data_IF_071671185558
#
_entry.id   IF_071671185558
#
_cell.length_a   1.000
_cell.length_b   1.000
_cell.length_c   1.000
_cell.angle_alpha   90.00
_cell.angle_beta   90.00
_cell.angle_gamma   90.00
#
_symmetry.space_group_name_H-M   'P 1'
#
loop_
_entity.id
_entity.type
_entity.pdbx_description
1 polymer ?
#
# COMPACT_ATOMS: atom_id res chain seq x y z
N UNK A 1 24.18 1.88 -2.79
CA UNK A 1 23.35 1.90 -3.25
C UNK A 1 23.57 3.38 -4.04
N UNK A 2 23.89 3.68 -5.45
CA UNK A 2 23.62 4.58 -6.12
C UNK A 2 22.06 5.19 -6.35
N UNK A 3 21.44 6.38 -6.16
CA UNK A 3 20.37 6.48 -6.75
C UNK A 3 19.84 5.96 -7.88
N UNK A 4 20.54 5.88 -8.91
CA UNK A 4 20.50 4.77 -10.55
C UNK A 4 20.16 3.43 -10.39
N UNK A 5 20.47 2.95 -9.08
CA UNK A 5 20.37 1.57 -8.90
C UNK A 5 18.84 1.34 -8.15
N UNK A 6 18.20 2.27 -7.78
CA UNK A 6 16.95 2.49 -6.92
C UNK A 6 15.81 3.07 -8.25
N UNK A 7 15.96 3.73 -9.63
CA UNK A 7 15.15 3.34 -10.27
C UNK A 7 14.72 2.57 -11.10
N UNK A 8 16.31 2.71 -11.68
CA UNK A 8 15.71 0.46 -12.34
C UNK A 8 15.59 -0.06 -11.39
N UNK A 9 15.63 -0.72 -10.49
CA UNK A 9 14.90 -1.52 -9.45
C UNK A 9 13.50 -1.22 -9.74
N UNK A 10 13.29 0.17 -9.13
CA UNK A 10 11.37 0.62 -9.17
C UNK A 10 10.95 0.18 -10.82
N UNK A 11 11.50 0.50 -11.94
CA UNK A 11 11.05 0.32 -13.20
C UNK A 11 10.39 -1.01 -13.05
N UNK A 12 11.55 -2.29 -12.97
CA UNK A 12 11.59 -3.41 -12.74
C UNK A 12 10.14 -4.32 -12.43
N UNK A 13 10.13 -3.63 -11.11
CA UNK A 13 8.89 -3.71 -10.26
C UNK A 13 7.66 -3.41 -10.93
N UNK A 14 7.59 -2.31 -11.44
CA UNK A 14 6.93 -1.60 -12.26
C UNK A 14 6.11 -3.13 -13.13
N UNK A 15 6.86 -3.42 -13.89
CA UNK A 15 6.22 -4.34 -15.12
C UNK A 15 6.33 -5.67 -14.49
N UNK A 16 6.33 -6.08 -13.15
CA UNK A 16 6.12 -7.42 -12.38
C UNK A 16 5.15 -7.17 -11.24
N UNK A 17 4.54 -6.04 -11.24
CA UNK A 17 3.26 -5.17 -10.81
C UNK A 17 1.99 -5.94 -11.71
N UNK A 18 0.58 -6.37 -11.41
CA UNK A 18 -0.51 -6.30 -12.03
C UNK A 18 -1.78 -5.89 -11.23
N UNK A 19 -2.27 -4.61 -11.77
CA UNK A 19 -3.37 -4.37 -10.93
C UNK A 19 -4.37 -4.58 -11.68
N UNK A 20 -5.63 -5.56 -11.27
CA UNK A 20 -6.85 -5.98 -11.30
C UNK A 20 -8.01 -4.27 -11.53
N UNK A 21 -8.94 -4.60 -12.30
CA UNK A 21 -10.20 -3.49 -12.11
C UNK A 21 -10.60 -3.00 -11.02
N UNK A 22 -10.66 -3.82 -9.89
CA UNK A 22 -11.32 -3.49 -8.04
C UNK A 22 -9.92 -2.67 -7.74
N UNK A 23 -8.89 -2.40 -8.09
CA UNK A 23 -8.10 -1.80 -7.52
C UNK A 23 -6.78 -2.46 -6.84
N UNK A 24 -7.01 -4.28 -6.78
CA UNK A 24 -6.26 -4.97 -5.61
C UNK A 24 -5.03 -5.80 -6.85
N UNK A 25 -3.74 -4.84 -5.99
CA UNK A 25 -2.34 -5.17 -6.90
C UNK A 25 -2.23 -6.45 -6.29
N UNK A 26 -1.62 -7.57 -7.15
CA UNK A 26 -0.87 -8.51 -7.66
C UNK A 26 0.71 -8.55 -7.56
N UNK A 27 2.00 -8.44 -6.66
CA UNK A 27 3.23 -8.72 -7.33
C UNK A 27 3.78 -9.89 -7.66
N UNK A 28 4.65 -9.98 -8.65
CA UNK A 28 5.22 -11.16 -8.80
C UNK A 28 6.27 -11.49 -8.34
N UNK A 29 6.95 -13.56 -7.55
CA UNK A 29 7.53 -13.19 -6.93
C UNK A 29 9.18 -12.69 -6.73
N UNK A 30 9.09 -12.24 -7.87
CA UNK A 30 9.93 -11.50 -8.40
C UNK A 30 10.38 -9.95 -7.99
N UNK A 31 9.53 -9.69 -8.13
CA UNK A 31 8.66 -7.99 -7.47
C UNK A 31 9.25 -8.15 -5.99
N UNK A 32 8.41 -9.04 -5.07
CA UNK A 32 8.53 -8.74 -3.68
C UNK A 32 10.38 -9.76 -3.55
N UNK A 33 10.68 -10.36 -4.04
CA UNK A 33 12.59 -11.27 -3.67
C UNK A 33 13.07 -9.66 -3.73
N UNK A 34 12.66 -8.77 -4.66
CA UNK A 34 13.92 -7.65 -4.83
C UNK A 34 13.75 -6.73 -3.87
N UNK A 35 11.89 -6.37 -3.43
CA UNK A 35 11.71 -5.90 -2.53
C UNK A 35 12.42 -6.19 -0.69
N UNK A 36 11.92 -7.33 -0.58
CA UNK A 36 12.29 -8.14 0.61
C UNK A 36 14.33 -8.20 0.55
N UNK A 37 15.22 -7.94 -0.85
CA UNK A 37 16.42 -8.23 -0.94
C UNK A 37 17.12 -9.97 -0.62
N UNK A 38 16.45 -10.93 -1.14
CA UNK A 38 15.86 -12.34 -1.24
C UNK A 38 15.89 -12.89 -2.51
N UNK A 39 16.31 -14.11 -2.75
CA UNK A 39 16.47 -14.55 -3.59
C UNK A 39 14.72 -15.04 -3.99
N UNK A 40 14.51 -15.16 -5.43
CA UNK A 40 12.86 -15.40 -6.03
C UNK A 40 12.53 -17.04 -5.48
N UNK A 41 14.17 -17.37 -5.90
CA UNK A 41 13.38 -19.17 -5.33
C UNK A 41 13.99 -20.05 -3.90
N UNK A 42 13.96 -18.57 -2.88
CA UNK A 42 13.95 -18.65 -1.39
C UNK A 42 12.38 -18.40 -1.33
N UNK A 43 11.99 -17.67 -1.81
CA UNK A 43 10.13 -17.45 -1.91
C UNK A 43 9.57 -18.78 -2.59
N UNK A 44 9.97 -19.35 -3.46
CA UNK A 44 9.23 -20.29 -4.27
C UNK A 44 9.45 -21.45 -3.47
N UNK A 45 10.26 -21.77 -3.07
CA UNK A 45 10.57 -22.54 -2.03
C UNK A 45 9.70 -22.78 -0.93
N UNK A 46 9.33 -21.85 0.08
CA UNK A 46 8.45 -21.39 1.11
C UNK A 46 7.69 -21.51 0.67
N UNK A 47 6.72 -20.72 -0.14
CA UNK A 47 5.26 -21.24 -1.01
C UNK A 47 5.05 -23.13 -1.03
N UNK A 48 5.66 -23.43 -1.72
CA UNK A 48 5.62 -24.66 -2.12
C UNK A 48 5.53 -25.44 -1.56
N UNK A 49 6.76 -25.74 -0.25
CA UNK A 49 6.16 -26.57 1.11
C UNK A 49 5.58 -26.30 2.06
N UNK A 50 4.32 -25.03 1.54
CA UNK A 50 3.83 -24.71 3.24
C UNK A 50 2.60 -25.68 3.37
N UNK A 51 2.35 -26.93 2.31
CA UNK A 51 1.19 -27.40 2.38
C UNK A 51 2.22 -28.77 3.41
N UNK A 52 2.85 -29.56 2.77
CA UNK A 52 3.60 -30.22 3.69
C UNK A 52 4.59 -29.85 5.07
N UNK A 53 5.28 -28.74 5.09
CA UNK A 53 6.35 -28.25 5.79
C UNK A 53 6.59 -26.63 5.93
N UNK A 54 5.70 -26.15 6.54
CA UNK A 54 5.36 -24.92 6.25
C UNK A 54 7.01 -24.33 6.95
N UNK A 55 7.67 -23.36 6.22
CA UNK A 55 8.50 -22.69 6.33
C UNK A 55 8.36 -21.66 7.83
N UNK A 56 9.47 -21.34 8.56
CA UNK A 56 9.12 -19.92 9.11
C UNK A 56 7.71 -18.81 8.42
N UNK A 57 8.81 -18.29 7.31
CA UNK A 57 8.32 -17.17 6.65
C UNK A 57 6.25 -18.23 6.26
N UNK A 58 6.32 -18.74 5.16
CA UNK A 58 5.50 -19.24 5.04
C UNK A 58 4.09 -19.50 6.53
N UNK A 59 4.94 -20.08 8.14
CA UNK A 59 3.60 -19.70 9.19
C UNK A 59 3.44 -18.66 9.32
N UNK A 60 4.41 -17.96 9.23
CA UNK A 60 4.11 -15.99 9.89
C UNK A 60 3.19 -15.62 8.78
N UNK A 61 2.91 -16.23 7.46
CA UNK A 61 2.19 -15.48 6.21
C UNK A 61 0.88 -16.17 6.57
N UNK A 62 0.81 -17.44 7.03
CA UNK A 62 -0.68 -17.93 7.43
C UNK A 62 -0.91 -17.67 8.97
N UNK A 63 -0.60 -17.04 9.72
CA UNK A 63 -0.72 -16.22 10.88
C UNK A 63 -1.23 -15.30 10.83
N UNK A 64 -0.98 -14.58 9.58
CA UNK A 64 -1.69 -13.85 8.90
C UNK A 64 -3.39 -13.84 8.60
N UNK A 65 -3.74 -14.93 8.15
CA UNK A 65 -4.78 -15.35 8.11
C UNK A 65 -5.31 -15.63 6.15
N UNK A 66 -3.58 -16.11 6.23
CA UNK A 66 -3.81 -17.05 4.55
C UNK A 66 -3.59 -18.68 5.07
N UNK A 67 -4.04 -19.14 3.66
CA UNK A 67 -3.94 -20.52 3.62
C UNK A 67 -3.37 -21.46 3.25
N UNK A 68 -2.73 -22.03 3.28
CA UNK A 68 -1.36 -22.66 2.87
C UNK A 68 -1.90 -22.99 1.68
N UNK A 69 -2.88 -23.62 0.95
CA UNK A 69 -3.23 -23.69 -0.23
C UNK A 69 -3.09 -22.40 -1.37
N UNK A 70 -3.61 -21.57 -0.56
CA UNK A 70 -3.32 -20.14 -1.35
C UNK A 70 -1.71 -19.62 -1.61
N UNK A 71 -1.08 -20.38 -0.58
CA UNK A 71 0.62 -19.81 -0.99
C UNK A 71 0.80 -20.37 -1.94
N UNK A 72 0.41 -21.60 -2.63
CA UNK A 72 1.12 -22.28 -3.71
C UNK A 72 0.60 -21.69 -4.91
N UNK A 73 -0.79 -21.14 -4.89
CA UNK A 73 -0.98 -20.48 -5.87
C UNK A 73 -0.51 -19.02 -6.10
N UNK A 74 0.45 -18.74 -4.93
CA UNK A 74 0.65 -17.71 -5.68
C UNK A 74 2.10 -17.17 -6.48
N UNK A 75 2.51 -18.62 -6.43
CA UNK A 75 3.91 -19.05 -7.49
C UNK A 75 3.45 -19.04 -9.04
N UNK A 76 2.03 -18.95 -9.12
CA UNK A 76 1.74 -18.80 -10.72
C UNK A 76 0.65 -17.99 -10.60
N UNK A 77 -0.20 -17.40 -9.96
CA UNK A 77 -1.05 -15.98 -9.97
C UNK A 77 -0.74 -14.48 -9.61
N UNK A 78 0.68 -14.61 -8.75
CA UNK A 78 0.94 -13.70 -8.06
C UNK A 78 0.57 -13.33 -6.76
N UNK A 79 1.30 -12.87 -6.24
CA UNK A 79 1.68 -12.92 -4.43
C UNK A 79 0.24 -11.11 -4.39
N UNK A 80 -0.70 -11.83 -3.58
CA UNK A 80 -1.68 -9.78 -3.27
C UNK A 80 -0.79 -8.80 -2.82
N UNK A 81 -1.57 -8.07 -2.28
CA UNK A 81 -0.84 -6.83 -1.86
C UNK A 81 -0.21 -7.14 -0.10
N UNK A 82 -1.62 -7.42 0.33
CA UNK A 82 -1.55 -8.65 2.01
C UNK A 82 -0.80 -9.41 1.89
N UNK A 83 -0.21 -10.44 1.19
CA UNK A 83 0.57 -11.29 1.14
C UNK A 83 1.97 -10.59 0.89
N UNK A 84 2.40 -9.62 -0.04
CA UNK A 84 3.67 -8.91 -0.10
C UNK A 84 3.61 -8.45 0.97
N UNK A 85 3.22 -7.50 2.07
CA UNK A 85 2.85 -7.03 3.32
C UNK A 85 3.39 -7.52 4.32
N UNK A 86 2.62 -8.91 4.62
CA UNK A 86 3.61 -10.38 5.51
C UNK A 86 4.70 -10.21 5.23
N UNK A 87 5.33 -10.90 3.85
CA UNK A 87 6.53 -11.08 3.14
C UNK A 87 7.55 -10.06 3.65
N UNK A 88 7.64 -8.92 3.68
CA UNK A 88 8.19 -7.68 3.58
C UNK A 88 8.42 -7.80 5.19
N UNK A 89 7.40 -7.38 5.95
CA UNK A 89 7.18 -7.59 7.44
C UNK A 89 8.46 -8.59 7.89
N UNK A 90 8.11 -9.86 7.49
CA UNK A 90 8.72 -11.09 8.00
C UNK A 90 10.31 -10.69 7.95
N UNK A 91 10.78 -10.11 6.68
CA UNK A 91 12.17 -10.50 6.58
C UNK A 91 12.60 -8.85 7.33
N UNK A 92 11.72 -7.84 7.27
CA UNK A 92 12.06 -6.69 8.03
C UNK A 92 12.65 -7.21 9.53
N UNK A 93 11.70 -7.78 10.19
CA UNK A 93 11.88 -8.02 11.56
C UNK A 93 11.79 -9.58 12.08
N UNK A 94 11.23 -10.21 11.47
CA UNK A 94 10.98 -11.78 12.34
C UNK A 94 12.09 -12.48 11.45
N UNK A 95 12.31 -12.74 10.34
CA UNK A 95 13.48 -13.46 9.96
C UNK A 95 14.66 -13.96 10.82
N UNK A 96 14.68 -13.13 11.66
CA UNK A 96 15.89 -13.29 12.77
C UNK A 96 17.34 -12.69 12.79
N UNK A 97 18.37 -13.57 12.16
CA UNK A 97 19.50 -13.33 11.68
C UNK A 97 19.85 -13.14 9.95
N UNK A 98 18.05 -13.36 9.26
CA UNK A 98 18.20 -13.15 7.43
C UNK A 98 17.37 -12.06 7.64
N UNK A 99 16.86 -10.81 8.68
CA UNK A 99 16.52 -9.65 8.75
C UNK A 99 17.41 -8.29 7.90
N UNK A 100 16.63 -8.47 6.60
CA UNK A 100 17.16 -7.32 5.72
C UNK A 100 16.86 -5.90 5.89
N UNK A 101 17.56 -5.01 5.79
CA UNK A 101 17.88 -3.67 6.12
C UNK A 101 17.33 -2.83 5.01
N UNK A 102 16.90 -3.23 4.02
CA UNK A 102 15.55 -3.24 2.40
C UNK A 102 14.33 -3.23 2.98
N UNK A 103 14.43 -4.82 3.54
CA UNK A 103 12.89 -5.01 3.66
C UNK A 103 12.72 -4.08 4.77
N UNK A 104 13.12 -4.00 5.56
CA UNK A 104 12.71 -2.81 6.98
C UNK A 104 12.49 -1.36 6.44
N UNK A 105 13.18 -1.01 5.41
CA UNK A 105 12.78 0.58 4.71
C UNK A 105 11.45 0.72 3.78
N UNK A 106 11.70 -0.50 2.92
CA UNK A 106 10.11 -1.08 2.34
C UNK A 106 8.97 -1.22 3.32
N UNK A 107 9.07 -2.07 4.16
CA UNK A 107 8.22 -1.98 5.44
C UNK A 107 7.75 -0.38 5.91
N UNK A 108 8.88 0.17 6.32
CA UNK A 108 8.55 1.45 6.78
C UNK A 108 7.84 2.83 5.65
N UNK A 109 8.19 2.49 4.81
CA UNK A 109 7.75 3.02 3.48
C UNK A 109 6.30 2.81 3.27
N UNK A 110 5.70 1.56 3.57
CA UNK A 110 4.47 0.59 2.96
C UNK A 110 3.46 1.37 4.21
N UNK A 111 4.35 0.99 5.73
CA UNK A 111 3.17 1.80 6.80
C UNK A 111 3.04 2.75 6.23
N UNK A 112 3.32 4.14 6.29
CA UNK A 112 3.31 5.35 5.84
C UNK A 112 2.31 5.31 4.65
N UNK A 113 2.59 4.75 3.43
CA UNK A 113 2.06 5.51 2.21
C UNK A 113 0.61 4.36 2.37
N UNK A 114 0.94 2.97 2.76
CA UNK A 114 -0.33 1.49 2.37
C UNK A 114 0.18 0.99 0.85
N UNK A 115 0.37 -0.16 0.82
CA UNK A 115 0.87 -0.77 -0.53
C UNK A 115 0.13 -1.07 -1.52
N UNK A 116 -1.05 -1.00 -0.88
CA UNK A 116 -2.16 -0.51 -2.52
C UNK A 116 -1.84 0.48 -2.76
N UNK A 117 -1.97 1.40 -1.93
CA UNK A 117 -1.58 3.11 -2.76
C UNK A 117 -1.00 2.93 -3.20
N UNK A 118 0.51 2.53 -3.00
CA UNK A 118 1.95 2.92 -3.84
C UNK A 118 1.87 1.64 -4.98
N UNK A 119 1.43 0.46 -4.72
CA UNK A 119 0.81 -0.53 -5.96
C UNK A 119 0.17 0.65 -7.00
N UNK A 120 -0.51 0.95 -6.82
CA UNK A 120 -1.66 1.94 -7.73
C UNK A 120 -0.94 3.13 -8.17
N UNK A 121 -0.54 3.95 -6.90
CA UNK A 121 0.20 5.40 -7.31
C UNK A 121 1.43 4.56 -8.62
N UNK A 122 2.48 3.65 -8.58
CA UNK A 122 3.43 2.87 -9.75
C UNK A 122 2.60 2.92 -11.15
N UNK A 123 1.74 1.96 -10.98
CA UNK A 123 1.26 1.47 -12.39
C UNK A 123 0.12 3.06 -12.95
N UNK A 124 0.57 3.71 -12.19
CA UNK A 124 -0.67 4.90 -12.43
C UNK A 124 -1.69 4.57 -12.30
N UNK A 125 -2.57 3.54 -11.75
CA UNK A 125 -3.89 2.93 -11.51
C UNK A 125 -4.37 4.28 -10.86
N UNK A 126 -5.33 5.44 -11.54
CA UNK A 126 -6.14 6.43 -10.64
C UNK A 126 -7.42 4.94 -10.73
N UNK A 127 -8.29 5.09 -9.36
CA UNK A 127 -9.57 4.57 -9.57
C UNK A 127 -10.13 5.66 -10.66
N UNK A 128 -10.95 5.27 -12.03
CA UNK A 128 -11.28 6.02 -12.70
C UNK A 128 -12.75 6.71 -11.74
N UNK A 129 -12.50 7.99 -11.07
CA UNK A 129 -13.48 8.72 -10.93
C UNK A 129 -14.31 8.22 -12.07
N UNK A 130 -15.41 7.52 -11.82
CA UNK A 130 -17.09 8.24 -11.76
C UNK A 130 -16.56 9.42 -10.89
N UNK A 131 -16.48 10.74 -11.80
CA UNK A 131 -16.64 11.64 -11.23
C UNK A 131 -18.33 12.14 -11.19
N UNK A 132 -19.19 10.74 -10.62
CA UNK A 132 -20.37 10.88 -9.58
C UNK A 132 -19.47 11.86 -8.27
N UNK A 133 -18.82 13.15 -8.79
CA UNK A 133 -19.44 14.24 -7.62
C UNK A 133 -20.88 13.71 -7.75
N UNK A 134 -22.08 13.71 -6.56
CA UNK A 134 -23.09 13.91 -6.42
C UNK A 134 -22.77 15.36 -6.85
N UNK A 135 -23.89 15.61 -7.95
CA UNK A 135 -23.90 16.97 -8.16
C UNK A 135 -24.79 18.24 -7.02
N UNK A 136 -23.81 18.07 -6.01
CA UNK A 136 -24.19 19.21 -4.79
C UNK A 136 -24.94 20.20 -5.58
N UNK A 137 -26.03 20.30 -5.54
CA UNK A 137 -27.03 21.28 -5.50
C UNK A 137 -25.68 22.70 -5.01
N UNK A 138 -25.76 23.45 -5.84
CA UNK A 138 -25.00 25.16 -5.77
C UNK A 138 -24.71 25.43 -4.51
N UNK A 139 -23.59 24.81 -3.91
CA UNK A 139 -23.95 25.43 -2.21
C UNK A 139 -24.42 27.02 -2.04
N UNK A 140 -25.00 27.78 -1.70
CA UNK A 140 -25.67 28.97 -1.72
C UNK A 140 -24.35 29.63 -1.47
N UNK A 141 -23.79 30.85 -2.47
CA UNK A 141 -22.68 31.36 -2.30
C UNK A 141 -22.39 32.14 -1.22
N UNK A 142 -21.31 31.36 -0.68
CA UNK A 142 -20.93 31.96 1.03
C UNK A 142 -20.59 33.33 0.47
N UNK A 143 -21.35 33.91 1.30
CA UNK A 143 -21.46 35.66 0.95
C UNK A 143 -19.66 35.83 0.95
N UNK A 144 -19.24 36.92 0.17
CA UNK A 144 -17.59 37.52 0.11
C UNK A 144 -16.91 37.91 1.74
N UNK A 145 -16.19 37.81 1.79
CA UNK A 145 -15.31 37.43 3.34
C UNK A 145 -15.63 39.06 4.15
N UNK A 146 -15.61 40.13 3.37
CA UNK A 146 -15.96 41.60 3.84
C UNK A 146 -17.49 41.28 4.03
N UNK A 147 -18.58 40.78 3.62
CA UNK A 147 -19.84 40.80 4.00
C UNK A 147 -20.11 39.64 5.51
N UNK A 148 -19.41 39.19 5.45
CA UNK A 148 -18.77 37.55 6.73
C UNK A 148 -18.17 38.69 7.86
N UNK A 149 -17.27 39.04 7.75
CA UNK A 149 -16.82 39.98 8.71
C UNK A 149 -17.57 41.35 9.40
N UNK A 150 -18.63 41.63 8.61
CA UNK A 150 -19.42 43.10 8.44
C UNK A 150 -20.52 42.26 9.29
N UNK A 151 -21.28 41.23 8.88
CA UNK A 151 -22.19 40.69 9.76
C UNK A 151 -21.62 40.20 11.02
N UNK A 152 -20.33 39.57 11.17
CA UNK A 152 -19.70 39.23 12.49
C UNK A 152 -19.47 40.20 13.84
N UNK A 153 -19.19 41.77 12.64
CA UNK A 153 -18.76 43.20 13.83
C UNK A 153 -20.32 43.43 14.33
N UNK A 154 -21.10 43.12 13.35
CA UNK A 154 -22.48 43.57 13.95
C UNK A 154 -23.37 42.84 14.78
N UNK A 155 -23.35 41.47 14.73
CA UNK A 155 -23.67 40.56 15.41
C UNK A 155 -22.66 41.25 17.11
N UNK A 156 -21.12 41.39 17.13
CA UNK A 156 -20.83 41.52 18.08
C UNK A 156 -21.51 42.71 18.77
N UNK A 157 -21.65 44.00 18.12
CA UNK A 157 -22.24 45.28 18.60
C UNK A 157 -23.62 44.69 19.05
N UNK A 158 -24.45 44.09 18.71
CA UNK A 158 -25.38 44.04 19.15
C UNK A 158 -25.65 43.46 20.30
N UNK A 159 -24.86 42.24 20.52
CA UNK A 159 -24.60 41.47 21.84
C UNK A 159 -23.89 42.68 23.03
N UNK A 160 -23.13 43.68 22.38
CA UNK A 160 -22.62 44.93 23.58
C UNK A 160 -23.64 45.36 24.16
N UNK A 161 -24.63 46.19 23.15
CA UNK A 161 -26.02 46.43 23.70
C UNK A 161 -26.76 46.33 24.45
N UNK A 162 -26.58 44.93 24.55
CA UNK A 162 -27.65 43.90 25.75
C UNK A 162 -27.49 44.32 27.24
N UNK A 163 -26.23 44.96 27.58
CA UNK A 163 -25.82 45.03 28.84
C UNK A 163 -25.47 46.74 29.14
#
# INVERSE_FOLDING_TARGET
MSQIEIAQVIEQIKEEIQIDTSGQGKASIRAAARLADVQDSSLRRAFLSAALEPSALAQSIMQSGFDSAALELWSEQGIPDMGLAAIIEYYAYDAGRYCKKQARLVCKAFNRIGIRAWMQDIKGWSKSEQHNQPVQPPAPALPPVEQRLHTFVQAMKTLAEWH
#
